data_IF_729940544913
#
_entry.id   IF_729940544913
#
_cell.length_a   1.000
_cell.length_b   1.000
_cell.length_c   1.000
_cell.angle_alpha   90.00
_cell.angle_beta   90.00
_cell.angle_gamma   90.00
#
_symmetry.space_group_name_H-M   'P 1'
#
loop_
_entity.id
_entity.type
_entity.pdbx_description
1 polymer ?
#
# COMPACT_ATOMS: atom_id res chain seq x y z
N UNK A 1 -7.68 10.51 -15.62
CA UNK A 1 -7.33 9.56 -14.86
C UNK A 1 -8.58 8.76 -13.98
N UNK A 2 -8.36 7.41 -13.90
CA UNK A 2 -8.84 6.84 -13.06
C UNK A 2 -8.08 6.03 -11.84
N UNK A 3 -8.42 6.49 -10.54
CA UNK A 3 -7.34 5.60 -9.45
C UNK A 3 -8.46 4.56 -9.03
N UNK A 4 -8.57 3.72 -9.83
CA UNK A 4 -9.06 2.35 -8.50
C UNK A 4 -8.71 1.51 -7.35
N UNK A 5 -9.01 1.58 -6.86
CA UNK A 5 -8.65 1.61 -4.77
C UNK A 5 -10.33 0.95 -4.46
N UNK A 6 -10.01 0.05 -3.51
CA UNK A 6 -11.09 -0.40 -2.39
C UNK A 6 -12.27 -1.22 -3.32
N UNK A 7 -12.24 -1.88 -4.16
CA UNK A 7 -13.07 -2.39 -4.94
C UNK A 7 -12.60 -4.03 -4.76
N UNK A 8 -14.21 -5.18 -4.85
CA UNK A 8 -13.39 -6.30 -4.82
C UNK A 8 -14.45 -6.47 -6.30
N UNK A 9 -13.23 -6.76 -7.56
CA UNK A 9 -14.57 -7.59 -8.73
C UNK A 9 -14.30 -8.80 -8.69
N UNK A 10 -15.73 -9.43 -8.34
CA UNK A 10 -15.56 -10.81 -8.88
C UNK A 10 -15.58 -11.56 -9.93
N UNK A 11 -15.41 -12.71 -9.97
CA UNK A 11 -14.85 -13.28 -11.19
C UNK A 11 -16.20 -13.04 -12.61
N UNK A 12 -15.82 -13.13 -13.83
CA UNK A 12 -16.98 -12.95 -14.90
C UNK A 12 -18.06 -13.67 -14.64
N UNK A 13 -18.90 -13.18 -14.40
CA UNK A 13 -20.27 -14.03 -14.18
C UNK A 13 -21.15 -13.88 -13.25
N UNK A 14 -20.46 -13.51 -12.44
CA UNK A 14 -21.16 -12.92 -11.11
C UNK A 14 -20.86 -11.34 -10.70
N UNK A 15 -22.28 -10.60 -11.05
CA UNK A 15 -22.35 -9.48 -10.60
C UNK A 15 -22.98 -9.02 -9.56
N UNK A 16 -21.88 -8.62 -8.53
CA UNK A 16 -21.87 -7.02 -8.08
C UNK A 16 -20.06 -6.49 -7.77
N UNK A 17 -19.98 -5.67 -8.39
CA UNK A 17 -18.40 -4.91 -7.92
C UNK A 17 -18.69 -4.32 -6.32
N UNK A 18 -18.21 -4.81 -5.35
CA UNK A 18 -18.07 -4.18 -4.12
C UNK A 18 -17.75 -3.45 -3.84
N UNK A 19 -18.00 -2.34 -3.30
CA UNK A 19 -16.89 -0.59 -2.58
C UNK A 19 -16.79 -1.64 -1.35
N UNK A 20 -15.65 -1.20 -1.36
CA UNK A 20 -15.16 -1.60 -0.04
C UNK A 20 -14.35 -0.18 0.63
N UNK A 21 -14.53 0.77 0.54
CA UNK A 21 -14.67 2.01 0.98
C UNK A 21 -14.41 2.31 2.32
N UNK A 22 -14.09 2.92 3.13
CA UNK A 22 -14.52 2.98 4.55
C UNK A 22 -14.79 4.42 5.33
N UNK A 23 -15.31 4.50 5.49
CA UNK A 23 -15.80 5.99 6.68
C UNK A 23 -15.06 5.64 7.41
N UNK A 24 -14.20 6.70 7.67
CA UNK A 24 -13.23 6.84 9.19
C UNK A 24 -13.16 8.16 9.54
N UNK A 25 -14.47 9.05 9.47
CA UNK A 25 -14.71 10.13 10.43
C UNK A 25 -15.31 11.37 9.73
N UNK A 26 -14.88 12.10 10.20
CA UNK A 26 -15.63 13.38 9.49
C UNK A 26 -14.24 14.78 9.49
N UNK A 27 -14.89 15.25 8.45
CA UNK A 27 -13.97 16.65 8.43
C UNK A 27 -14.71 17.92 9.43
N UNK A 28 -13.25 19.24 9.12
CA UNK A 28 -13.54 20.18 9.84
C UNK A 28 -15.18 21.08 9.94
N UNK A 29 -15.59 20.42 8.60
CA UNK A 29 -16.63 20.98 7.86
C UNK A 29 -18.18 19.81 8.14
N UNK A 30 -18.19 18.54 9.45
CA UNK A 30 -18.93 17.97 9.43
C UNK A 30 -19.08 17.25 8.17
N UNK A 31 -18.49 17.01 6.95
CA UNK A 31 -18.38 16.33 6.08
C UNK A 31 -17.83 14.57 6.14
N UNK A 32 -18.68 13.69 5.67
CA UNK A 32 -17.90 12.50 5.89
C UNK A 32 -16.28 12.11 5.40
N UNK A 33 -15.16 11.80 6.16
CA UNK A 33 -13.90 11.28 5.25
C UNK A 33 -14.41 9.78 4.85
N UNK A 34 -13.70 9.62 3.94
CA UNK A 34 -13.93 8.36 3.24
C UNK A 34 -11.98 7.82 2.74
N UNK A 35 -11.55 6.65 3.42
CA UNK A 35 -10.23 5.80 2.56
C UNK A 35 -10.80 4.51 1.42
N UNK A 36 -9.62 4.54 0.92
CA UNK A 36 -10.13 3.30 0.00
C UNK A 36 -11.24 3.58 -1.03
N UNK A 37 -11.47 4.67 -1.42
CA UNK A 37 -12.58 4.89 -2.56
C UNK A 37 -11.99 5.31 -3.77
N UNK A 38 -12.97 5.22 -4.77
CA UNK A 38 -11.66 5.74 -6.21
C UNK A 38 -11.91 7.00 -6.42
N UNK A 39 -10.68 7.30 -7.18
CA UNK A 39 -10.68 8.73 -7.41
C UNK A 39 -10.45 8.93 -9.02
N UNK A 40 -11.11 10.08 -9.73
CA UNK A 40 -11.04 10.19 -11.26
C UNK A 40 -10.64 11.92 -11.17
N UNK A 41 -10.06 11.84 -12.49
CA UNK A 41 -9.62 13.37 -12.46
C UNK A 41 -10.17 13.49 -13.74
N UNK A 42 -9.66 15.04 -14.64
CA UNK A 42 -9.50 15.08 -15.82
C UNK A 42 -11.17 15.37 -16.56
N UNK A 43 -10.89 15.71 -18.03
CA UNK A 43 -12.04 15.80 -19.16
C UNK A 43 -13.08 14.56 -18.37
N UNK A 44 -13.07 13.42 -18.16
CA UNK A 44 -13.62 12.55 -18.27
C UNK A 44 -14.26 11.74 -16.82
N UNK A 45 -13.81 12.90 -15.76
CA UNK A 45 -14.08 12.31 -14.74
C UNK A 45 -15.18 12.60 -14.08
N UNK A 46 -16.67 13.19 -14.73
CA UNK A 46 -17.94 13.23 -14.90
C UNK A 46 -19.01 12.15 -15.09
N UNK A 47 -18.11 11.57 -16.07
CA UNK A 47 -19.07 10.60 -16.86
C UNK A 47 -18.06 9.11 -16.14
N UNK A 48 -17.30 9.38 -15.67
CA UNK A 48 -16.41 8.03 -14.67
C UNK A 48 -17.40 8.14 -13.10
N UNK A 49 -17.52 9.15 -12.93
CA UNK A 49 -17.99 9.00 -11.11
C UNK A 49 -19.58 8.82 -11.47
N UNK A 50 -19.99 9.17 -12.46
CA UNK A 50 -21.78 8.74 -12.96
C UNK A 50 -21.97 7.07 -13.26
N UNK A 51 -20.87 6.26 -13.86
CA UNK A 51 -20.94 5.26 -14.08
C UNK A 51 -20.70 4.16 -12.43
N UNK A 52 -19.22 4.37 -11.78
CA UNK A 52 -19.08 3.71 -10.24
C UNK A 52 -20.04 4.20 -9.30
N UNK A 53 -21.10 5.12 -9.17
CA UNK A 53 -21.56 5.91 -8.66
C UNK A 53 -22.85 4.67 -8.91
N UNK A 54 -23.60 4.56 -10.05
CA UNK A 54 -25.04 3.93 -10.94
C UNK A 54 -24.49 2.22 -10.28
N UNK A 55 -23.42 1.79 -10.11
CA UNK A 55 -23.00 0.30 -9.48
C UNK A 55 -22.59 0.27 -7.83
N UNK A 56 -23.07 1.65 -7.39
CA UNK A 56 -22.56 1.57 -6.08
C UNK A 56 -20.97 1.29 -5.16
N UNK A 57 -20.57 2.20 -6.20
CA UNK A 57 -18.60 2.25 -5.94
C UNK A 57 -18.73 3.70 -5.70
N UNK A 58 -18.23 4.08 -4.48
CA UNK A 58 -18.29 5.42 -4.24
C UNK A 58 -16.42 5.60 -5.31
N UNK A 59 -17.03 7.10 -5.87
CA UNK A 59 -15.64 7.37 -6.51
C UNK A 59 -15.59 9.07 -6.40
N UNK A 60 -14.36 9.56 -5.87
CA UNK A 60 -14.61 11.63 -5.67
C UNK A 60 -13.88 11.76 -7.16
N UNK A 61 -14.73 12.92 -7.17
CA UNK A 61 -13.88 13.57 -8.17
C UNK A 61 -13.23 15.06 -7.46
N UNK A 62 -11.60 14.88 -8.38
CA UNK A 62 -10.94 16.11 -7.65
C UNK A 62 -9.73 16.42 -8.92
N UNK A 63 -9.15 17.62 -8.69
CA UNK A 63 -8.11 18.02 -9.35
C UNK A 63 -6.91 17.45 -9.57
N UNK A 64 -6.30 17.34 -10.74
CA UNK A 64 -4.76 16.62 -11.15
C UNK A 64 -3.90 16.31 -10.08
N UNK A 65 -4.11 17.68 -9.04
CA UNK A 65 -2.77 17.88 -7.98
C UNK A 65 -3.18 16.41 -7.11
N UNK A 66 -4.34 16.71 -6.56
CA UNK A 66 -4.87 16.16 -5.37
C UNK A 66 -5.20 14.47 -5.84
N UNK A 67 -5.61 14.21 -6.90
CA UNK A 67 -5.52 12.90 -7.61
C UNK A 67 -4.35 12.58 -7.34
N UNK A 68 -2.70 12.87 -7.59
CA UNK A 68 -2.00 12.65 -7.91
C UNK A 68 -1.01 12.31 -6.47
N UNK A 69 -1.58 13.04 -5.42
CA UNK A 69 -1.22 12.86 -4.21
C UNK A 69 -1.99 11.58 -3.55
N UNK A 70 -3.39 11.15 -3.82
CA UNK A 70 -4.02 10.12 -3.50
C UNK A 70 -3.28 9.21 -4.30
N UNK A 71 -3.27 8.87 -5.53
CA UNK A 71 -2.59 8.03 -6.34
C UNK A 71 -1.15 7.60 -5.93
N UNK A 72 -0.06 8.36 -5.42
CA UNK A 72 1.07 7.69 -4.52
C UNK A 72 1.05 7.64 -3.02
N UNK A 73 -0.12 7.64 -2.56
CA UNK A 73 -0.66 7.38 -1.48
C UNK A 73 -1.14 6.07 -1.22
N UNK A 74 -1.87 5.75 -2.61
CA UNK A 74 -2.53 4.13 -2.28
C UNK A 74 -1.15 3.53 -3.25
N UNK A 75 -0.09 4.08 -3.88
CA UNK A 75 0.92 2.96 -4.40
C UNK A 75 2.00 2.64 -2.98
N UNK A 76 1.96 3.86 -2.37
CA UNK A 76 3.16 3.62 -1.06
C UNK A 76 1.95 2.44 0.05
N UNK A 77 1.12 2.63 -0.38
CA UNK A 77 0.48 1.39 0.83
C UNK A 77 0.48 0.01 0.35
N UNK A 78 0.07 -0.10 -0.84
CA UNK A 78 0.35 -1.14 -1.86
C UNK A 78 2.07 -1.74 -1.60
N UNK A 79 2.63 -1.07 -2.08
CA UNK A 79 3.92 -1.30 -1.94
C UNK A 79 4.74 -1.73 -0.66
N UNK A 80 4.37 -0.82 0.66
CA UNK A 80 5.06 -1.00 2.20
C UNK A 80 4.08 -2.14 2.64
N UNK A 81 2.85 -2.39 2.62
CA UNK A 81 2.17 -3.34 3.11
C UNK A 81 2.68 -4.65 2.68
N UNK A 82 2.83 -4.95 1.04
CA UNK A 82 2.79 -6.24 0.81
C UNK A 82 4.25 -5.94 1.00
N UNK A 83 5.51 -5.57 0.96
CA UNK A 83 6.49 -5.14 1.40
C UNK A 83 7.16 -6.01 2.65
N UNK A 84 6.42 -5.50 3.82
CA UNK A 84 7.06 -5.76 5.28
C UNK A 84 5.74 -6.94 5.40
N UNK A 85 4.81 -7.66 5.13
CA UNK A 85 4.06 -9.08 4.88
C UNK A 85 5.03 -9.56 4.62
N UNK A 86 5.19 -9.63 3.29
CA UNK A 86 5.68 -10.80 1.73
C UNK A 86 6.87 -10.83 2.75
N UNK A 87 7.90 -10.45 2.90
CA UNK A 87 8.86 -10.76 3.80
C UNK A 87 9.16 -11.95 5.18
N UNK A 88 7.99 -11.41 5.29
CA UNK A 88 8.05 -12.73 6.82
C UNK A 88 7.87 -14.18 6.39
N UNK A 89 8.18 -14.84 7.00
CA UNK A 89 7.87 -16.60 7.16
C UNK A 89 6.75 -17.29 6.71
N UNK A 90 5.45 -16.22 7.87
CA UNK A 90 4.52 -16.65 7.93
C UNK A 90 3.59 -15.98 7.02
N UNK A 91 2.68 -16.64 6.84
CA UNK A 91 1.37 -16.00 5.78
C UNK A 91 1.03 -14.55 7.04
N UNK A 92 1.06 -13.63 6.37
CA UNK A 92 0.74 -12.42 6.92
C UNK A 92 0.19 -11.72 6.22
N UNK A 93 -1.12 -11.37 6.07
CA UNK A 93 -2.10 -10.58 6.09
C UNK A 93 -1.70 -8.95 5.88
N UNK A 94 -2.54 -8.00 5.12
CA UNK A 94 -2.52 -6.56 5.54
C UNK A 94 -2.69 -6.32 6.52
N UNK A 95 -3.93 -6.71 7.64
CA UNK A 95 -4.28 -6.42 8.41
C UNK A 95 -3.21 -6.71 9.51
N UNK A 96 -2.46 -7.64 9.35
CA UNK A 96 -1.43 -8.42 10.33
C UNK A 96 -0.40 -6.77 10.10
N UNK A 97 -0.21 -6.66 9.04
CA UNK A 97 1.07 -5.16 9.17
C UNK A 97 0.33 -4.77 9.81
N UNK A 98 -0.76 -4.01 9.45
CA UNK A 98 -1.57 -2.66 10.75
C UNK A 98 -1.25 -2.93 12.02
N UNK A 99 -1.97 -4.37 12.55
CA UNK A 99 -1.65 -4.61 13.81
C UNK A 99 -0.61 -4.94 14.57
N UNK A 100 0.60 -5.23 13.77
CA UNK A 100 1.75 -6.30 14.43
C UNK A 100 3.13 -5.54 14.28
N UNK A 101 3.34 -4.90 12.87
CA UNK A 101 4.23 -4.43 12.33
C UNK A 101 3.95 -2.78 11.73
N UNK A 102 3.30 -2.42 12.68
CA UNK A 102 2.77 -0.65 12.55
C UNK A 102 4.17 0.04 12.17
N UNK A 103 4.83 0.01 13.25
CA UNK A 103 6.18 0.82 13.44
C UNK A 103 6.82 0.23 12.49
N UNK A 104 6.98 -0.35 11.95
CA UNK A 104 7.63 -0.63 10.71
C UNK A 104 7.30 -0.64 9.48
N UNK A 105 5.99 -0.39 9.00
CA UNK A 105 5.06 -0.06 8.23
C UNK A 105 5.22 1.13 7.98
N UNK A 106 5.33 1.96 9.58
CA UNK A 106 5.77 3.76 9.62
C UNK A 106 6.67 4.00 9.07
N UNK A 107 7.60 4.03 9.88
CA UNK A 107 8.94 4.22 9.29
C UNK A 107 8.81 4.36 7.52
N UNK A 108 8.91 2.83 6.89
CA UNK A 108 8.61 3.18 5.60
C UNK A 108 7.99 3.94 4.71
N UNK A 109 6.50 3.99 5.47
CA UNK A 109 5.47 5.28 4.74
C UNK A 109 6.51 6.27 4.70
N UNK A 110 7.17 6.55 6.13
CA UNK A 110 7.91 8.14 6.14
C UNK A 110 8.52 8.22 5.28
N UNK A 111 10.04 7.15 4.91
CA UNK A 111 11.10 7.29 4.12
C UNK A 111 10.57 7.40 3.31
N UNK A 112 9.52 7.12 2.42
CA UNK A 112 8.88 6.80 1.02
C UNK A 112 8.44 8.77 0.90
N UNK A 113 7.76 9.13 1.95
CA UNK A 113 6.99 10.15 2.16
C UNK A 113 8.51 11.40 1.42
N UNK A 114 9.16 11.47 2.49
CA UNK A 114 10.70 12.36 2.52
C UNK A 114 10.93 12.17 0.83
N UNK A 115 11.28 11.12 0.06
CA UNK A 115 11.65 11.05 -0.81
C UNK A 115 10.77 11.83 -2.38
N UNK A 116 9.63 11.32 -1.76
CA UNK A 116 7.99 12.23 -2.95
C UNK A 116 8.23 13.66 -2.76
N UNK A 117 8.50 14.19 -2.07
CA UNK A 117 8.49 15.29 -1.94
C UNK A 117 9.59 15.79 -2.64
N UNK A 118 10.70 15.30 -2.26
CA UNK A 118 11.93 15.94 -2.65
C UNK A 118 12.35 15.43 -4.39
N UNK A 119 11.65 14.23 -4.53
CA UNK A 119 11.94 13.79 -6.18
C UNK A 119 10.60 13.93 -7.36
N UNK A 120 9.39 14.02 -6.76
CA UNK A 120 8.09 14.28 -7.41
C UNK A 120 7.48 14.97 -6.80
N UNK A 121 7.96 16.31 -5.99
CA UNK A 121 7.30 17.11 -5.56
C UNK A 121 6.07 17.36 -5.30
N UNK A 122 5.56 15.88 -4.68
CA UNK A 122 4.34 15.15 -3.88
C UNK A 122 4.42 14.91 -2.36
N UNK A 123 3.34 15.60 -1.80
CA UNK A 123 3.38 15.83 -0.36
C UNK A 123 2.14 15.03 -0.17
N UNK A 124 2.15 13.63 0.51
CA UNK A 124 1.27 12.68 1.34
C UNK A 124 0.07 13.83 1.59
N UNK A 125 -1.56 13.40 1.98
CA UNK A 125 -2.54 14.13 2.64
C UNK A 125 -2.30 14.05 3.93
N UNK A 126 -2.46 14.79 4.74
CA UNK A 126 -2.47 15.35 6.23
C UNK A 126 -3.12 14.30 6.97
N UNK A 127 -2.55 13.41 7.68
CA UNK A 127 -3.15 12.28 8.34
C UNK A 127 -3.08 11.21 7.75
N UNK A 128 -2.55 10.61 6.46
CA UNK A 128 -2.71 9.55 5.53
C UNK A 128 -2.18 7.78 6.04
N UNK A 129 -1.22 8.60 7.42
CA UNK A 129 -1.02 7.89 7.80
C UNK A 129 -1.67 6.60 8.47
N UNK A 130 -2.76 7.17 9.93
CA UNK A 130 -3.90 6.67 10.13
C UNK A 130 -5.12 6.29 9.11
N UNK A 131 -5.04 7.19 7.88
CA UNK A 131 -6.07 6.69 7.07
C UNK A 131 -6.02 5.06 6.27
N UNK A 132 -4.48 5.05 6.29
CA UNK A 132 -4.00 4.21 5.05
C UNK A 132 -4.24 2.49 6.47
N UNK A 133 -3.50 2.82 7.94
CA UNK A 133 -3.46 1.71 8.80
C UNK A 133 -4.97 1.42 9.15
N UNK A 134 -6.12 2.54 9.48
CA UNK A 134 -7.56 2.39 9.49
C UNK A 134 -7.65 1.34 8.13
N UNK A 135 -7.32 1.63 7.21
CA UNK A 135 -8.47 0.96 6.15
C UNK A 135 -7.22 -0.71 6.13
N UNK A 136 -5.85 -0.52 6.35
CA UNK A 136 -5.39 -1.74 6.23
C UNK A 136 -6.12 -2.77 7.47
N UNK A 137 -6.40 -2.43 8.47
CA UNK A 137 -6.80 -3.13 9.94
C UNK A 137 -8.32 -3.46 9.67
N UNK A 138 -9.64 -2.76 9.02
CA UNK A 138 -10.73 -2.86 8.68
C UNK A 138 -10.71 -3.83 7.76
N UNK A 139 -10.26 -3.75 6.77
CA UNK A 139 -10.23 -4.36 5.20
C UNK A 139 -9.09 -5.31 4.71
N UNK A 140 -7.93 -5.81 5.23
CA UNK A 140 -6.98 -6.37 5.12
C UNK A 140 -6.92 -7.93 5.84
N UNK A 141 -8.68 -8.42 6.00
CA UNK A 141 -8.39 -9.89 6.66
C UNK A 141 -8.61 -10.22 5.15
N UNK A 142 -7.78 -11.55 5.01
CA UNK A 142 -7.40 -12.12 4.14
C UNK A 142 -9.16 -12.97 2.54
N UNK A 143 -9.97 -12.56 3.33
CA UNK A 143 -11.62 -13.09 2.20
C UNK A 143 -11.58 -12.09 1.39
N UNK A 144 -11.24 -10.93 2.00
CA UNK A 144 -12.43 -9.71 1.10
C UNK A 144 -11.58 -8.74 -0.23
N UNK A 145 -10.25 -8.95 0.17
CA UNK A 145 -9.30 -7.85 -0.38
C UNK A 145 -8.50 -8.79 -1.70
N UNK A 146 -8.13 -7.96 -2.48
CA UNK A 146 -7.66 -8.36 -3.76
C UNK A 146 -6.60 -9.34 -3.57
N UNK A 147 -5.75 -8.75 -2.83
CA UNK A 147 -4.32 -9.77 -1.84
C UNK A 147 -5.22 -9.99 -0.53
N UNK A 148 -5.27 -11.67 -0.43
CA UNK A 148 -5.23 -12.00 0.80
C UNK A 148 -4.47 -12.37 1.83
N UNK A 149 -3.49 -12.08 1.14
CA UNK A 149 -2.05 -12.20 2.14
C UNK A 149 -1.09 -11.05 1.75
N UNK A 150 -0.47 -10.82 1.68
CA UNK A 150 0.76 -9.92 1.63
C UNK A 150 1.66 -10.83 0.71
N UNK A 151 1.90 -10.25 -0.62
CA UNK A 151 2.69 -11.39 -1.58
C UNK A 151 3.51 -10.43 -2.35
N UNK A 152 4.81 -11.02 -2.64
CA UNK A 152 5.70 -10.13 -3.59
C UNK A 152 5.57 -11.30 -4.63
N UNK A 153 5.42 -10.60 -6.02
CA UNK A 153 5.54 -10.90 -7.46
C UNK A 153 6.55 -9.61 -7.86
N UNK A 154 6.71 -10.33 -9.22
CA UNK A 154 7.35 -9.51 -10.41
C UNK A 154 6.60 -8.20 -10.82
N UNK A 155 5.32 -8.54 -10.94
CA UNK A 155 4.36 -7.18 -11.14
C UNK A 155 4.31 -6.35 -10.49
N UNK A 156 4.49 -6.75 -9.03
CA UNK A 156 4.70 -5.31 -8.01
C UNK A 156 5.98 -4.86 -8.29
N UNK A 157 6.70 -5.55 -8.41
CA UNK A 157 8.11 -4.82 -8.42
C UNK A 157 8.03 -3.95 -9.70
N UNK A 158 7.89 -3.82 -10.92
CA UNK A 158 7.23 -3.02 -12.20
C UNK A 158 6.40 -2.06 -12.02
N UNK A 159 5.27 -1.97 -11.04
CA UNK A 159 4.36 -1.26 -10.55
C UNK A 159 4.57 -0.33 -9.65
N UNK A 160 5.07 -0.84 -8.80
CA UNK A 160 5.10 -0.25 -7.10
C UNK A 160 6.41 0.14 -6.58
N UNK A 161 7.25 -1.46 -6.57
CA UNK A 161 8.22 -1.12 -6.01
C UNK A 161 9.87 -0.17 -6.70
N UNK A 162 9.94 -0.30 -7.91
CA UNK A 162 11.12 0.33 -9.00
C UNK A 162 10.88 2.05 -8.46
N UNK A 163 9.52 2.30 -7.50
CA UNK A 163 9.26 3.60 -7.38
C UNK A 163 10.07 4.33 -6.31
N UNK A 164 9.98 3.34 -6.11
CA UNK A 164 10.74 3.63 -4.29
C UNK A 164 12.59 3.05 -4.07
N UNK A 165 13.34 2.91 -4.71
CA UNK A 165 14.60 2.30 -4.94
C UNK A 165 15.41 3.42 -4.33
N UNK A 166 15.09 4.65 -4.29
CA UNK A 166 15.91 5.95 -3.44
C UNK A 166 15.59 5.86 -2.26
N UNK A 167 14.42 5.67 -1.84
CA UNK A 167 14.31 4.87 -0.24
C UNK A 167 15.60 4.00 0.39
N UNK A 168 16.60 4.12 0.88
CA UNK A 168 17.28 3.56 1.63
C UNK A 168 16.51 2.27 2.45
N UNK A 169 15.95 2.56 3.36
CA UNK A 169 14.96 1.30 4.27
C UNK A 169 13.95 0.70 3.37
N UNK A 170 13.58 0.96 2.37
CA UNK A 170 12.92 0.43 1.40
C UNK A 170 13.78 -0.46 0.85
N UNK A 171 14.70 0.24 -0.04
CA UNK A 171 15.62 -0.72 -0.25
C UNK A 171 16.29 -1.84 0.18
N UNK A 172 16.59 -1.78 1.64
CA UNK A 172 17.06 -3.27 2.46
C UNK A 172 15.94 -3.86 2.53
N UNK A 173 14.84 -3.77 2.60
CA UNK A 173 13.62 -5.25 2.37
C UNK A 173 13.46 -5.24 1.21
N UNK A 174 14.11 -4.61 -0.20
CA UNK A 174 14.06 -5.19 -1.64
C UNK A 174 14.85 -6.36 -1.45
N UNK A 175 16.35 -6.15 -0.71
CA UNK A 175 17.31 -6.56 -0.75
C UNK A 175 17.04 -7.82 -0.25
N UNK A 176 16.40 -7.89 1.24
CA UNK A 176 15.96 -9.20 1.81
C UNK A 176 15.22 -10.41 1.22
N UNK A 177 14.22 -9.59 0.57
CA UNK A 177 13.04 -10.28 -0.68
C UNK A 177 13.54 -11.16 -1.70
N UNK A 178 14.99 -10.41 -1.71
CA UNK A 178 15.64 -10.43 -3.11
C UNK A 178 16.56 -12.18 -2.73
N UNK A 179 17.27 -12.14 -1.51
CA UNK A 179 18.23 -13.02 -0.75
C UNK A 179 17.16 -14.32 -0.33
N UNK A 180 15.61 -13.85 0.04
CA UNK A 180 14.75 -14.84 0.47
C UNK A 180 14.32 -15.48 -1.33
N UNK A 181 14.70 -15.33 -1.96
CA UNK A 181 14.52 -15.40 -3.51
C UNK A 181 12.59 -15.01 -3.66
N UNK A 182 12.02 -14.42 -3.13
CA UNK A 182 10.28 -14.16 -3.30
C UNK A 182 10.48 -13.51 -4.88
N UNK A 183 11.14 -13.15 -5.29
CA UNK A 183 10.76 -12.52 -6.92
C UNK A 183 11.36 -13.54 -7.66
N UNK A 184 10.51 -14.01 -8.72
CA UNK A 184 10.29 -15.22 -9.81
C UNK A 184 11.56 -15.15 -10.63
N UNK A 185 11.72 -13.91 -11.29
CA UNK A 185 11.95 -13.71 -12.65
C UNK A 185 13.04 -12.13 -12.86
N UNK A 186 12.41 -11.73 -11.81
CA UNK A 186 12.79 -10.07 -12.26
C UNK A 186 14.12 -10.00 -11.49
N UNK A 187 14.96 -9.21 -12.03
CA UNK A 187 16.40 -9.16 -11.23
C UNK A 187 16.25 -7.44 -10.72
N UNK A 188 16.31 -7.92 -9.53
CA UNK A 188 16.57 -6.13 -8.65
C UNK A 188 17.68 -6.00 -9.64
N UNK A 189 18.33 -4.68 -9.04
CA UNK A 189 19.08 -3.92 -9.29
C UNK A 189 20.11 -4.00 -8.76
N UNK A 190 21.15 -3.90 -8.98
CA UNK A 190 22.62 -4.04 -8.13
C UNK A 190 22.32 -2.68 -7.44
N UNK A 191 21.54 -1.25 -8.03
CA UNK A 191 22.29 -0.52 -6.78
C UNK A 191 21.18 -0.59 -5.73
N UNK A 192 19.99 -1.54 -5.55
CA UNK A 192 19.29 -1.88 -4.52
C UNK A 192 19.92 -2.47 -3.78
N UNK A 193 20.51 -3.83 -4.52
CA UNK A 193 21.21 -4.69 -3.49
C UNK A 193 22.47 -4.22 -2.81
N UNK A 194 22.93 -3.09 -3.40
CA UNK A 194 24.19 -2.14 -2.21
C UNK A 194 23.88 -1.89 -0.73
N UNK A 195 22.32 -1.84 -0.85
CA UNK A 195 21.77 -1.41 0.80
C UNK A 195 21.22 -2.70 1.48
N UNK A 196 21.74 -4.07 1.24
CA UNK A 196 21.65 -4.86 1.93
C UNK A 196 22.46 -5.45 2.82
N UNK A 197 23.52 -4.56 2.63
CA UNK A 197 24.80 -4.03 3.79
C UNK A 197 24.53 -3.48 5.12
N UNK A 198 23.63 -2.85 4.75
CA UNK A 198 22.92 -1.83 6.05
C UNK A 198 22.45 -2.87 7.13
N UNK A 199 21.99 -2.39 8.35
CA UNK A 199 21.37 -2.96 9.63
C UNK A 199 20.74 -4.05 9.54
N UNK A 200 19.49 -3.70 8.98
CA UNK A 200 18.73 -4.80 8.22
C UNK A 200 19.50 -6.56 7.94
N UNK A 201 20.75 -5.82 6.88
CA UNK A 201 21.19 -6.86 6.07
C UNK A 201 22.03 -7.89 6.36
N UNK A 202 23.02 -7.08 7.87
CA UNK A 202 23.65 -7.75 8.97
C UNK A 202 22.62 -8.87 9.50
N UNK A 203 22.63 -10.01 9.13
CA UNK A 203 22.45 -10.89 9.82
C UNK A 203 21.36 -10.62 11.34
N UNK A 204 20.34 -11.09 12.08
CA UNK A 204 20.02 -10.74 12.82
C UNK A 204 19.27 -8.82 13.07
N UNK A 205 19.05 -8.60 12.32
CA UNK A 205 17.81 -7.22 12.78
C UNK A 205 16.83 -7.92 13.55
N UNK A 206 16.75 -7.34 15.04
CA UNK A 206 15.73 -7.77 15.81
C UNK A 206 14.14 -7.38 15.63
N UNK A 207 13.99 -6.52 14.73
CA UNK A 207 12.77 -6.43 13.76
C UNK A 207 12.54 -7.41 12.63
N UNK A 208 13.19 -7.87 12.07
CA UNK A 208 12.89 -8.84 10.90
C UNK A 208 13.12 -10.49 11.77
N UNK A 209 13.91 -10.37 12.81
CA UNK A 209 13.84 -11.94 13.97
C UNK A 209 12.69 -11.71 15.06
N UNK A 210 12.00 -10.74 14.93
CA UNK A 210 10.92 -9.80 15.62
C UNK A 210 9.72 -10.94 15.68
N UNK A 211 9.71 -12.34 15.30
CA UNK A 211 8.50 -13.66 15.05
C UNK A 211 7.11 -13.36 15.79
N UNK A 212 7.40 -11.91 17.28
CA UNK A 212 6.82 -11.68 18.05
C UNK A 212 5.73 -10.95 17.15
N UNK A 213 4.83 -11.13 17.35
CA UNK A 213 3.31 -10.63 16.88
C UNK A 213 3.39 -10.27 18.35
N UNK A 214 2.80 -8.60 18.43
CA UNK A 214 2.78 -8.08 19.66
C UNK A 214 1.82 -8.63 20.55
N UNK A 215 1.11 -9.69 20.34
CA UNK A 215 0.15 -10.37 20.95
C UNK A 215 1.05 -11.60 21.45
N UNK A 216 1.93 -12.05 20.93
CA UNK A 216 2.97 -13.69 21.71
C UNK A 216 2.67 -14.47 20.77
N UNK A 217 2.16 -14.65 19.40
CA UNK A 217 1.57 -15.92 18.75
C UNK A 217 2.53 -15.91 17.68
N UNK A 218 3.46 -16.97 17.32
CA UNK A 218 4.25 -17.68 16.38
C UNK A 218 2.98 -18.21 15.55
#
# INVERSE_FOLDING_TARGET
QILLSGIRLDPPGEMPVEDLSLRFGYDQRGGEKWTGECAACGKWMGAIYARLYRNNVRCRTMFYREWRRNMWEWTAFVAVFNLVGGVREMDTTISDVSRYYEQEASDLLWSISKFLRGYLAVTMTYGFEERIFEFADMRGNGEEFFYPNCEISDDMYRLYFDKFTDSQQFCEYLSLATERKMFGTEVVPDHVLKYGNGELGTRTSAMIDGNLRSDGKV
#
